data_IF_446977806428
#
_entry.id   IF_446977806428
#
_cell.length_a   1.000
_cell.length_b   1.000
_cell.length_c   1.000
_cell.angle_alpha   90.00
_cell.angle_beta   90.00
_cell.angle_gamma   90.00
#
_symmetry.space_group_name_H-M   'P 1'
#
loop_
_entity.id
_entity.type
_entity.pdbx_description
1 polymer ?
#
# COMPACT_ATOMS: atom_id res chain seq x y z
N UNK A 1 -33.03 2.76 0.05
CA UNK A 1 -32.91 4.01 1.04
C UNK A 1 -31.77 4.15 1.73
N UNK A 2 -31.02 4.83 1.03
CA UNK A 2 -29.54 5.12 1.46
C UNK A 2 -28.77 4.95 2.66
N UNK A 3 -28.21 4.33 3.71
CA UNK A 3 -28.27 4.33 4.70
C UNK A 3 -26.08 4.10 4.91
N UNK A 4 -25.99 3.63 4.45
CA UNK A 4 -23.95 3.39 3.88
C UNK A 4 -23.61 4.31 3.85
N UNK A 5 -23.27 4.94 3.29
CA UNK A 5 -23.14 5.96 2.13
C UNK A 5 -22.66 8.03 3.11
N UNK A 6 -23.50 7.60 3.75
CA UNK A 6 -23.50 9.14 4.28
C UNK A 6 -22.39 8.68 5.51
N UNK A 7 -22.36 7.60 6.17
CA UNK A 7 -21.71 7.65 7.41
C UNK A 7 -20.18 7.54 6.94
N UNK A 8 -19.87 6.99 5.85
CA UNK A 8 -18.22 6.88 5.51
C UNK A 8 -17.55 8.26 5.36
N UNK A 9 -18.24 9.25 4.81
CA UNK A 9 -18.01 10.62 3.95
C UNK A 9 -17.98 11.70 5.48
N UNK A 10 -18.70 11.18 6.62
CA UNK A 10 -18.55 12.03 7.54
C UNK A 10 -17.38 11.72 8.39
N UNK A 11 -16.97 10.32 8.35
CA UNK A 11 -16.01 9.75 8.97
C UNK A 11 -14.67 10.40 8.47
N UNK A 12 -14.60 10.58 7.21
CA UNK A 12 -13.13 10.88 6.43
C UNK A 12 -13.01 12.66 6.72
N UNK A 13 -14.35 13.14 6.13
CA UNK A 13 -14.61 14.66 7.11
C UNK A 13 -13.77 14.81 8.08
N UNK A 14 -13.90 14.09 8.88
CA UNK A 14 -13.86 14.68 10.41
C UNK A 14 -11.74 14.31 10.74
N UNK A 15 -11.80 12.92 10.23
CA UNK A 15 -10.22 12.59 10.26
C UNK A 15 -9.38 13.46 9.66
N UNK A 16 -9.73 14.48 8.05
CA UNK A 16 -8.71 15.55 8.00
C UNK A 16 -9.00 16.54 8.45
N UNK A 17 -9.59 16.97 9.29
CA UNK A 17 -9.74 18.42 10.23
C UNK A 17 -9.20 17.97 11.84
N UNK A 18 -8.82 16.71 12.04
CA UNK A 18 -8.11 16.48 13.21
C UNK A 18 -7.02 16.25 12.81
N UNK A 19 -6.27 15.79 11.30
CA UNK A 19 -5.23 15.64 10.71
C UNK A 19 -4.64 16.80 10.75
N UNK A 20 -5.24 17.61 10.13
CA UNK A 20 -4.88 19.35 10.44
C UNK A 20 -4.82 20.44 11.45
N UNK A 21 -5.37 19.84 12.67
CA UNK A 21 -5.41 20.31 13.73
C UNK A 21 -4.03 19.76 14.40
N UNK A 22 -3.94 18.56 14.61
CA UNK A 22 -2.68 18.30 14.84
C UNK A 22 -1.11 18.34 14.42
N UNK A 23 -1.33 18.88 13.23
CA UNK A 23 -0.26 18.87 12.31
C UNK A 23 -0.03 20.62 12.61
N UNK A 24 -1.23 21.20 12.96
CA UNK A 24 -0.69 22.98 13.84
C UNK A 24 -0.16 23.26 15.10
N UNK A 25 -0.99 21.63 15.74
CA UNK A 25 -0.59 21.74 17.45
C UNK A 25 0.88 21.24 17.33
N UNK A 26 1.32 20.09 16.39
CA UNK A 26 2.92 20.13 16.44
C UNK A 26 3.73 21.28 15.84
N UNK A 27 3.35 21.78 15.22
CA UNK A 27 4.01 23.28 14.31
C UNK A 27 4.26 23.97 15.66
N UNK A 28 3.00 24.23 15.94
CA UNK A 28 3.25 25.44 17.46
C UNK A 28 4.07 24.82 18.66
N UNK A 29 4.05 23.50 19.19
CA UNK A 29 4.63 23.02 19.95
C UNK A 29 6.44 23.39 19.35
N UNK A 30 6.29 23.23 18.75
CA UNK A 30 7.76 23.19 18.21
C UNK A 30 8.57 24.44 17.98
N UNK A 31 7.25 25.28 17.25
CA UNK A 31 7.87 26.53 17.56
C UNK A 31 7.76 27.09 18.84
N UNK A 32 7.44 26.65 19.80
CA UNK A 32 7.32 27.26 21.54
C UNK A 32 8.43 27.04 22.10
N UNK A 33 8.83 25.57 22.12
CA UNK A 33 10.02 24.85 21.69
C UNK A 33 11.46 25.45 21.62
N UNK A 34 11.18 25.97 20.49
CA UNK A 34 12.51 26.95 19.48
C UNK A 34 12.60 28.02 20.44
N UNK A 35 11.86 28.93 20.42
CA UNK A 35 11.54 30.53 21.79
C UNK A 35 11.60 30.04 22.56
N UNK A 36 11.62 28.64 23.58
CA UNK A 36 11.59 28.82 24.95
C UNK A 36 13.58 28.63 24.91
N UNK A 37 14.13 27.92 23.62
CA UNK A 37 15.55 27.69 23.30
C UNK A 37 15.83 28.88 23.37
N UNK A 38 15.81 29.29 22.37
CA UNK A 38 16.45 30.96 22.11
C UNK A 38 16.05 32.08 23.30
N UNK A 39 15.05 32.21 23.86
CA UNK A 39 14.76 33.08 25.24
C UNK A 39 16.08 32.64 26.07
N UNK A 40 16.28 31.29 26.00
CA UNK A 40 17.32 30.31 27.15
C UNK A 40 18.33 31.27 26.40
N UNK A 41 18.95 30.89 25.35
CA UNK A 41 20.34 31.06 24.92
C UNK A 41 20.50 32.57 25.10
N UNK A 42 19.55 33.52 24.69
CA UNK A 42 19.58 34.96 24.77
C UNK A 42 19.81 35.38 26.39
N UNK A 43 19.55 34.62 27.68
CA UNK A 43 19.60 35.23 28.95
C UNK A 43 18.66 35.80 29.39
N UNK A 44 17.58 35.83 28.82
CA UNK A 44 15.67 36.52 28.95
C UNK A 44 15.10 35.50 29.94
N UNK A 45 15.01 34.54 30.34
CA UNK A 45 15.14 33.89 31.51
C UNK A 45 15.49 33.76 32.81
N UNK A 46 14.76 33.83 33.68
CA UNK A 46 15.03 33.92 35.16
C UNK A 46 16.31 33.13 35.21
N UNK A 47 17.38 32.96 35.94
CA UNK A 47 18.31 32.06 36.71
C UNK A 47 17.94 31.16 37.42
N UNK A 48 16.81 30.67 37.81
CA UNK A 48 15.92 30.01 38.44
C UNK A 48 15.14 28.51 37.35
N UNK A 49 15.53 29.11 36.29
CA UNK A 49 15.05 27.75 36.03
C UNK A 49 16.28 26.39 35.65
N UNK A 50 16.71 25.62 36.42
CA UNK A 50 17.47 25.02 36.61
C UNK A 50 17.33 24.12 35.05
N UNK A 51 18.65 23.32 34.79
CA UNK A 51 18.52 22.83 33.94
C UNK A 51 17.48 21.62 33.84
N UNK A 52 17.70 20.70 35.04
CA UNK A 52 16.88 20.11 35.29
C UNK A 52 15.60 19.95 34.75
N UNK A 53 14.96 21.30 35.04
CA UNK A 53 13.27 21.68 34.47
C UNK A 53 13.07 21.73 33.50
N UNK A 54 14.35 22.14 32.61
CA UNK A 54 14.40 22.97 31.28
C UNK A 54 14.89 21.09 30.43
N UNK A 55 15.22 19.97 30.87
CA UNK A 55 15.24 18.78 30.62
C UNK A 55 13.90 18.29 30.28
N UNK A 56 13.08 18.24 31.51
CA UNK A 56 11.91 17.65 32.23
C UNK A 56 11.27 18.09 31.38
N UNK A 57 10.87 19.43 30.68
CA UNK A 57 9.72 19.82 30.01
C UNK A 57 9.92 19.37 28.57
N UNK A 58 11.83 19.02 27.99
CA UNK A 58 12.01 19.00 27.15
C UNK A 58 11.26 17.27 26.77
N UNK A 59 11.66 16.77 28.34
CA UNK A 59 11.71 14.87 28.12
C UNK A 59 9.87 14.75 27.72
N UNK A 60 9.26 15.68 28.22
CA UNK A 60 7.91 15.68 28.33
C UNK A 60 7.07 15.83 27.29
N UNK A 61 7.82 16.80 26.14
CA UNK A 61 7.14 17.09 24.77
C UNK A 61 7.45 16.35 23.85
N UNK A 62 8.57 15.79 23.95
CA UNK A 62 9.61 14.54 22.75
C UNK A 62 8.37 13.69 23.37
N UNK A 63 7.89 12.91 24.41
CA UNK A 63 7.51 11.83 24.95
C UNK A 63 6.53 12.02 24.42
N UNK A 64 5.47 12.79 23.89
CA UNK A 64 4.13 13.07 23.85
C UNK A 64 4.42 13.75 21.89
N UNK A 65 4.76 14.11 21.52
CA UNK A 65 5.14 14.41 20.06
C UNK A 65 6.34 13.64 19.30
N UNK A 66 6.47 12.38 19.66
CA UNK A 66 7.43 11.14 19.03
C UNK A 66 6.62 10.17 19.05
N UNK A 67 5.24 9.70 20.06
CA UNK A 67 4.10 9.07 19.76
C UNK A 67 3.12 9.66 18.57
N UNK A 68 2.74 10.71 18.73
CA UNK A 68 2.18 11.67 18.02
C UNK A 68 2.40 11.67 16.14
N UNK A 69 3.72 11.79 16.48
CA UNK A 69 4.64 11.69 15.06
C UNK A 69 4.44 10.62 14.27
N UNK A 70 4.58 9.83 15.21
CA UNK A 70 4.63 8.21 14.75
C UNK A 70 3.43 7.56 14.14
N UNK A 71 1.92 7.96 15.20
CA UNK A 71 0.41 7.82 14.70
C UNK A 71 0.12 8.47 13.62
N UNK A 72 0.86 9.87 13.39
CA UNK A 72 0.73 10.60 12.18
C UNK A 72 0.88 10.09 10.95
N UNK A 73 2.30 9.71 10.83
CA UNK A 73 3.22 8.91 9.60
C UNK A 73 2.20 7.28 9.61
N UNK A 74 2.14 6.53 10.12
CA UNK A 74 1.37 5.47 10.53
C UNK A 74 -0.22 5.92 9.52
N UNK A 75 -0.86 6.71 9.93
CA UNK A 75 -2.24 7.49 9.31
C UNK A 75 -2.29 7.90 8.28
N UNK A 76 -0.83 8.56 7.61
CA UNK A 76 -0.47 9.15 6.42
C UNK A 76 0.03 8.39 5.35
N UNK A 77 0.66 6.85 5.82
CA UNK A 77 0.75 5.80 5.07
C UNK A 77 -0.02 4.88 5.37
N UNK A 78 -1.16 4.57 6.10
CA UNK A 78 -2.66 3.75 5.85
C UNK A 78 -3.43 4.44 5.20
N UNK A 79 -3.40 6.04 5.01
CA UNK A 79 -4.39 7.15 4.30
C UNK A 79 -3.84 6.62 2.91
N UNK A 80 -5.15 6.21 1.71
CA UNK A 80 -5.11 5.90 0.02
C UNK A 80 -4.60 7.37 0.33
N UNK A 81 -3.47 7.91 -0.64
CA UNK A 81 -4.06 9.15 -1.42
C UNK A 81 -5.16 8.65 -2.32
N UNK A 82 -6.25 9.41 -1.79
CA UNK A 82 -7.20 9.70 -3.11
C UNK A 82 -6.27 10.94 -4.00
N UNK A 83 -5.97 10.21 -4.41
CA UNK A 83 -5.25 11.01 -6.26
C UNK A 83 -6.47 11.76 -6.69
N UNK A 84 -6.52 13.17 -5.84
CA UNK A 84 -7.31 13.84 -6.78
C UNK A 84 -6.50 14.54 -8.47
N UNK A 85 -5.53 13.35 -8.88
CA UNK A 85 -5.36 13.56 -10.11
C UNK A 85 -6.94 13.54 -11.21
N UNK A 86 -6.91 14.46 -12.10
CA UNK A 86 -8.18 15.11 -13.02
C UNK A 86 -8.02 13.16 -13.94
N UNK A 87 -8.82 12.62 -14.12
CA UNK A 87 -8.99 11.77 -14.57
C UNK A 87 -9.01 11.96 -16.32
N UNK A 88 -7.52 11.62 -16.80
CA UNK A 88 -7.05 12.29 -18.37
C UNK A 88 -8.74 11.04 -19.08
N UNK A 89 -8.44 12.23 -20.12
CA UNK A 89 -10.41 11.66 -20.90
C UNK A 89 -10.36 10.43 -21.22
N UNK A 90 -11.41 9.96 -21.10
CA UNK A 90 -12.23 8.44 -21.68
C UNK A 90 -11.66 8.19 -22.83
N UNK A 91 -10.35 7.46 -22.63
CA UNK A 91 -9.85 6.66 -24.49
C UNK A 91 -10.79 5.56 -24.14
N UNK A 92 -11.97 5.52 -24.96
CA UNK A 92 -12.82 4.84 -25.50
C UNK A 92 -11.56 3.48 -26.15
N UNK A 93 -11.91 2.42 -25.84
CA UNK A 93 -11.50 1.22 -26.86
C UNK A 93 -9.98 1.03 -26.21
N UNK A 94 -9.69 0.39 -25.22
CA UNK A 94 -8.76 -0.48 -25.30
C UNK A 94 -9.16 -1.35 -23.65
N UNK A 95 -9.64 -2.75 -24.46
CA UNK A 95 -10.17 -3.48 -23.24
C UNK A 95 -9.33 -3.70 -22.20
N UNK A 96 -10.29 -4.05 -20.65
CA UNK A 96 -10.14 -3.82 -19.58
C UNK A 96 -8.45 -4.89 -19.23
N UNK A 97 -7.25 -4.07 -19.00
CA UNK A 97 -6.82 -4.95 -18.62
C UNK A 97 -6.33 -4.72 -17.11
N UNK A 98 -5.78 -6.10 -16.90
CA UNK A 98 -5.30 -6.45 -15.45
C UNK A 98 -4.21 -5.41 -15.13
N UNK A 99 -4.50 -5.02 -13.78
CA UNK A 99 -3.80 -3.85 -13.17
C UNK A 99 -3.35 -4.40 -11.82
N UNK A 100 -2.28 -4.28 -11.06
CA UNK A 100 -1.76 -4.52 -9.68
C UNK A 100 -1.70 -3.61 -9.01
N UNK A 101 -2.30 -3.19 -8.13
CA UNK A 101 -2.09 -2.21 -7.05
C UNK A 101 -1.68 -2.82 -5.45
N UNK A 102 -0.11 -2.92 -5.94
CA UNK A 102 0.78 -2.73 -4.17
C UNK A 102 0.67 -2.40 -3.28
N UNK A 103 0.20 -0.79 -3.45
CA UNK A 103 -0.18 0.42 -2.31
C UNK A 103 -1.91 -0.66 -1.81
N UNK A 104 -2.32 -0.94 -2.50
CA UNK A 104 -3.73 -1.41 -1.83
C UNK A 104 -4.05 -2.80 -1.66
N UNK A 105 -2.83 -3.37 -1.86
CA UNK A 105 -2.75 -4.90 -1.80
C UNK A 105 -4.12 -5.49 -2.81
N UNK A 106 -4.94 -4.76 -4.11
CA UNK A 106 -5.65 -5.00 -4.49
C UNK A 106 -5.16 -5.52 -6.24
N UNK A 107 -5.78 -6.26 -7.03
CA UNK A 107 -6.00 -6.76 -8.50
C UNK A 107 -6.89 -6.10 -8.91
N UNK A 108 -6.51 -5.34 -9.56
CA UNK A 108 -8.02 -4.12 -10.31
C UNK A 108 -8.21 -5.03 -12.34
N UNK A 109 -9.25 -4.83 -12.15
CA UNK A 109 -9.67 -5.45 -13.53
C UNK A 109 -10.82 -4.75 -14.40
N UNK A 110 -10.70 -3.62 -14.92
CA UNK A 110 -11.60 -2.64 -15.42
C UNK A 110 -12.50 -2.30 -13.69
N UNK A 111 -13.86 -1.97 -13.63
CA UNK A 111 -14.64 -1.94 -12.30
C UNK A 111 -14.27 -2.77 -11.18
N UNK A 112 -13.59 -4.36 -11.47
CA UNK A 112 -13.66 -5.05 -10.51
C UNK A 112 -12.32 -5.16 -9.52
N UNK A 113 -12.17 -5.03 -8.48
CA UNK A 113 -11.26 -5.34 -7.48
C UNK A 113 -11.23 -6.49 -6.99
N UNK A 114 -10.39 -6.77 -6.45
CA UNK A 114 -10.08 -8.29 -5.56
C UNK A 114 -8.78 -7.92 -4.69
N UNK A 115 -8.87 -8.30 -3.24
CA UNK A 115 -7.96 -8.15 -1.88
C UNK A 115 -7.08 -9.24 -2.33
N UNK A 116 -5.98 -9.30 -2.01
CA UNK A 116 -4.81 -10.48 -2.55
C UNK A 116 -3.73 -10.57 -1.84
N UNK A 117 -3.04 -11.70 -1.14
CA UNK A 117 -1.89 -11.62 -0.48
C UNK A 117 -0.28 -10.83 -0.91
N UNK A 118 0.17 -10.01 -0.57
CA UNK A 118 1.07 -9.81 -1.48
C UNK A 118 1.77 -10.34 -1.91
N UNK A 119 2.24 -11.71 -1.66
CA UNK A 119 3.00 -12.76 -2.57
C UNK A 119 2.39 -12.84 -4.44
N UNK A 120 1.10 -12.69 -4.27
CA UNK A 120 0.01 -12.86 -5.12
C UNK A 120 0.63 -11.87 -6.02
N UNK A 121 0.49 -10.97 -5.83
CA UNK A 121 0.19 -9.29 -6.45
C UNK A 121 1.70 -8.89 -7.18
N UNK A 122 3.01 -9.63 -6.27
CA UNK A 122 4.16 -9.19 -6.88
C UNK A 122 4.45 -10.49 -7.81
N UNK A 123 4.14 -11.70 -7.66
CA UNK A 123 4.31 -12.56 -9.17
C UNK A 123 3.43 -11.95 -10.38
N UNK A 124 1.98 -11.36 -10.06
CA UNK A 124 1.08 -11.09 -10.91
C UNK A 124 1.49 -9.46 -11.76
N UNK A 125 2.63 -8.77 -10.82
CA UNK A 125 3.16 -7.85 -11.57
C UNK A 125 3.89 -7.89 -12.05
N UNK A 126 5.04 -8.65 -11.70
CA UNK A 126 6.47 -9.22 -12.32
C UNK A 126 5.39 -10.29 -13.74
N UNK A 127 4.46 -10.70 -13.48
CA UNK A 127 3.95 -11.27 -14.90
C UNK A 127 3.47 -10.25 -16.12
N UNK A 128 2.52 -9.13 -15.47
CA UNK A 128 2.26 -8.41 -16.21
C UNK A 128 3.50 -6.88 -17.09
N UNK A 129 3.75 -7.17 -16.04
CA UNK A 129 5.02 -5.97 -16.82
C UNK A 129 6.11 -6.55 -17.72
N UNK A 130 6.13 -7.67 -18.45
CA UNK A 130 7.02 -8.80 -19.05
C UNK A 130 5.97 -8.76 -20.60
N UNK A 131 6.33 -8.12 -21.71
CA UNK A 131 5.35 -8.74 -22.66
C UNK A 131 4.87 -10.20 -22.98
N UNK A 132 5.90 -11.03 -22.71
CA UNK A 132 5.17 -12.57 -22.72
C UNK A 132 4.88 -12.79 -21.47
N UNK A 133 4.24 -12.35 -20.73
CA UNK A 133 3.45 -12.78 -19.36
C UNK A 133 3.96 -13.95 -18.63
N UNK A 134 5.58 -14.66 -18.93
CA UNK A 134 6.23 -15.37 -18.42
C UNK A 134 6.87 -15.33 -17.12
N UNK A 135 6.57 -16.05 -16.27
CA UNK A 135 7.55 -16.04 -14.61
C UNK A 135 8.28 -17.92 -15.22
N UNK A 136 9.20 -17.84 -14.83
CA UNK A 136 10.28 -19.10 -14.72
C UNK A 136 9.74 -19.49 -13.38
N UNK A 137 10.16 -20.82 -13.21
CA UNK A 137 10.53 -21.30 -11.69
C UNK A 137 12.12 -20.92 -10.74
N UNK A 138 12.94 -20.41 -11.49
CA UNK A 138 13.93 -19.77 -10.66
C UNK A 138 13.73 -18.19 -10.58
N UNK A 139 12.89 -17.47 -11.06
CA UNK A 139 12.35 -16.09 -10.91
C UNK A 139 11.77 -15.79 -9.63
N UNK A 140 11.01 -16.83 -8.98
CA UNK A 140 10.01 -16.78 -7.81
C UNK A 140 11.11 -16.22 -6.43
N UNK A 141 11.79 -16.84 -6.29
CA UNK A 141 12.84 -16.49 -5.54
C UNK A 141 13.22 -15.12 -5.38
N UNK A 142 13.35 -14.55 -6.82
CA UNK A 142 14.34 -13.16 -6.93
C UNK A 142 12.97 -12.34 -6.94
N UNK A 143 11.84 -12.31 -7.36
CA UNK A 143 10.23 -11.67 -7.32
C UNK A 143 9.78 -11.24 -5.85
N UNK A 144 9.95 -12.79 -5.02
CA UNK A 144 9.59 -12.95 -3.74
C UNK A 144 10.59 -12.04 -2.68
N UNK A 145 11.66 -11.84 -2.87
CA UNK A 145 13.08 -11.62 -2.38
C UNK A 145 12.84 -12.94 -0.85
N UNK A 146 12.90 -13.97 -1.50
CA UNK A 146 12.46 -15.25 -0.64
C UNK A 146 13.34 -16.56 -1.07
N UNK A 147 14.54 -16.65 -0.73
CA UNK A 147 15.17 -17.78 -1.11
C UNK A 147 15.06 -19.03 -0.81
N UNK A 148 14.07 -19.35 -0.36
CA UNK A 148 13.23 -21.08 0.42
C UNK A 148 12.30 -21.29 -1.28
N UNK A 149 12.42 -20.40 -2.28
CA UNK A 149 12.14 -20.68 -3.93
C UNK A 149 13.06 -20.74 -4.63
N UNK A 150 14.73 -20.59 -4.25
CA UNK A 150 15.78 -20.49 -5.02
C UNK A 150 16.30 -22.10 -5.61
N UNK A 151 15.54 -22.87 -5.06
CA UNK A 151 16.37 -24.41 -5.21
C UNK A 151 15.36 -25.43 -6.10
N UNK A 152 16.04 -26.20 -7.08
CA UNK A 152 15.24 -27.06 -7.58
C UNK A 152 14.62 -28.28 -7.23
N UNK A 153 14.49 -28.38 -5.93
CA UNK A 153 14.12 -29.55 -5.02
C UNK A 153 12.59 -29.60 -4.37
N UNK A 154 12.19 -30.74 -4.48
CA UNK A 154 10.80 -31.16 -4.04
C UNK A 154 10.29 -30.23 -3.65
N UNK A 155 10.53 -29.65 -2.37
CA UNK A 155 9.84 -28.58 -1.17
C UNK A 155 9.84 -27.26 -1.99
N UNK A 156 10.77 -26.70 -2.37
CA UNK A 156 10.63 -25.31 -3.36
C UNK A 156 9.52 -25.68 -4.56
N UNK A 157 9.59 -26.76 -5.32
CA UNK A 157 8.11 -27.06 -5.96
C UNK A 157 7.53 -26.87 -5.66
N UNK A 158 6.96 -27.73 -4.88
CA UNK A 158 5.49 -27.74 -4.12
C UNK A 158 4.93 -26.18 -3.40
N UNK A 159 5.75 -25.53 -2.95
CA UNK A 159 5.44 -24.06 -2.45
C UNK A 159 5.04 -23.16 -3.53
N UNK A 160 6.08 -23.22 -4.70
CA UNK A 160 5.49 -22.60 -5.87
C UNK A 160 4.27 -23.02 -6.51
N UNK A 161 3.58 -24.38 -6.48
CA UNK A 161 2.80 -24.89 -6.78
C UNK A 161 1.59 -24.37 -6.22
N UNK A 162 1.99 -24.40 -4.57
CA UNK A 162 1.02 -23.93 -4.07
C UNK A 162 0.30 -22.18 -3.97
N UNK A 163 1.65 -21.52 -4.00
CA UNK A 163 1.38 -20.31 -4.28
C UNK A 163 0.93 -20.22 -5.47
N UNK A 164 0.54 -21.18 -6.86
CA UNK A 164 0.37 -20.77 -8.54
C UNK A 164 -1.37 -20.87 -8.34
N UNK A 165 -1.70 -22.02 -7.36
CA UNK A 165 -2.69 -22.47 -7.17
C UNK A 165 -3.50 -21.31 -6.58
N UNK A 166 -3.06 -21.39 -5.37
CA UNK A 166 -3.11 -19.52 -4.76
C UNK A 166 -3.87 -18.42 -5.63
N UNK A 167 -2.93 -18.25 -6.75
CA UNK A 167 -3.11 -17.21 -7.56
C UNK A 167 -4.50 -17.74 -9.14
N UNK A 168 -4.16 -19.02 -9.08
CA UNK A 168 -5.39 -19.13 -9.85
C UNK A 168 -6.97 -19.59 -9.47
N UNK A 169 -7.31 -19.44 -7.75
CA UNK A 169 -8.00 -18.88 -7.12
C UNK A 169 -8.40 -17.77 -7.31
N UNK A 170 -7.60 -16.86 -6.96
CA UNK A 170 -7.80 -15.26 -6.87
C UNK A 170 -8.18 -14.91 -8.52
N UNK A 171 -7.91 -15.55 -9.20
CA UNK A 171 -8.23 -15.05 -11.10
C UNK A 171 -9.32 -16.03 -11.45
N UNK A 172 -10.23 -16.41 -10.89
CA UNK A 172 -11.31 -17.55 -10.94
C UNK A 172 -12.07 -16.87 -11.29
N UNK A 173 -12.65 -15.50 -11.04
CA UNK A 173 -13.97 -14.78 -11.31
C UNK A 173 -13.66 -13.31 -12.26
N UNK A 174 -12.35 -13.64 -12.99
CA UNK A 174 -11.18 -12.37 -13.85
C UNK A 174 -11.24 -13.16 -14.78
N UNK A 175 -11.08 -12.44 -16.55
CA UNK A 175 -10.62 -13.36 -17.69
C UNK A 175 -9.04 -13.71 -17.62
N UNK A 176 -8.57 -13.91 -16.85
CA UNK A 176 -7.32 -14.63 -16.68
C UNK A 176 -6.79 -16.00 -16.30
N UNK A 177 -5.79 -16.33 -16.67
CA UNK A 177 -5.44 -17.73 -16.14
C UNK A 177 -3.87 -17.95 -16.13
N UNK A 178 -3.69 -18.64 -14.90
CA UNK A 178 -1.86 -19.19 -15.30
C UNK A 178 -2.14 -20.84 -15.87
N UNK A 179 -1.14 -20.95 -16.56
CA UNK A 179 -0.90 -21.98 -17.22
C UNK A 179 0.34 -22.68 -17.13
N UNK A 180 0.79 -23.98 -16.85
CA UNK A 180 2.20 -24.22 -16.54
C UNK A 180 2.58 -24.33 -18.18
N UNK A 181 3.66 -24.37 -18.31
CA UNK A 181 4.54 -24.18 -19.90
C UNK A 181 5.76 -25.34 -19.41
N UNK A 182 5.51 -26.41 -20.20
CA UNK A 182 6.63 -27.44 -19.95
C UNK A 182 7.27 -27.35 -18.76
N UNK A 183 6.99 -27.46 -17.31
CA UNK A 183 7.56 -27.54 -16.51
C UNK A 183 8.29 -26.49 -16.10
N UNK A 184 8.93 -25.54 -17.39
CA UNK A 184 10.12 -24.77 -16.95
C UNK A 184 9.21 -23.43 -16.18
N UNK A 185 7.45 -23.24 -16.60
CA UNK A 185 7.48 -21.77 -15.85
C UNK A 185 6.37 -21.76 -16.02
N UNK A 186 5.91 -20.64 -16.04
CA UNK A 186 4.04 -20.09 -15.72
C UNK A 186 3.84 -18.90 -17.06
N UNK A 187 2.42 -19.11 -17.68
CA UNK A 187 2.41 -17.93 -17.80
C UNK A 187 1.04 -17.92 -17.87
N UNK A 188 0.86 -16.26 -17.85
CA UNK A 188 -0.08 -15.58 -17.72
C UNK A 188 -1.18 -15.15 -18.78
N UNK A 189 -2.32 -15.81 -19.02
CA UNK A 189 -3.31 -15.58 -20.52
C UNK A 189 -4.26 -14.87 -20.02
N UNK A 190 -5.28 -14.28 -20.98
CA UNK A 190 -6.18 -13.70 -20.67
C UNK A 190 -7.33 -14.58 -21.16
N UNK A 191 -8.45 -14.90 -20.82
CA UNK A 191 -9.00 -15.95 -21.24
C UNK A 191 -9.67 -15.34 -22.60
N UNK A 192 -10.08 -16.32 -23.87
CA UNK A 192 -11.02 -15.81 -24.73
C UNK A 192 -12.00 -15.75 -24.09
N UNK A 193 -12.92 -15.01 -24.02
CA UNK A 193 -14.61 -14.47 -23.91
C UNK A 193 -15.42 -15.40 -24.73
N UNK A 194 -15.53 -16.58 -24.49
CA UNK A 194 -16.72 -17.27 -24.99
C UNK A 194 -18.17 -16.41 -25.38
N UNK A 195 -17.89 -16.09 -26.65
CA UNK A 195 -18.87 -15.09 -27.35
C UNK A 195 -20.72 -16.00 -27.01
N UNK A 196 -21.07 -16.70 -26.08
CA UNK A 196 -22.56 -16.87 -26.31
C UNK A 196 -22.91 -16.49 -27.07
N UNK A 197 -23.14 -16.86 -28.90
CA UNK A 197 -23.85 -16.43 -29.94
C UNK A 197 -24.99 -17.02 -29.65
N UNK A 198 -25.95 -16.48 -28.32
CA UNK A 198 -27.45 -16.79 -28.94
C UNK A 198 -27.80 -16.34 -30.17
N UNK A 199 -28.53 -17.29 -30.48
CA UNK A 199 -29.20 -17.32 -31.88
C UNK A 199 -30.96 -17.06 -31.49
#
# INVERSE_FOLDING_TARGET
MDKGHTTKTHIQKHMARWKRFLTIVTLTLICACALISLLYAAGALPEMLELSTLFAVFTAVFSILVPCCLCLTLITLSEPQESDQPLPPEKEEQGDELHVDLLHGTLVYGKKQVRCRQQILLVLQHMTDRSDHFISKSDFAAVLDDSSYSSNCDTANAKINTLVSSIRSTLRDLPYEIVNVNRQGYILNKRAETIEVTQ
#
